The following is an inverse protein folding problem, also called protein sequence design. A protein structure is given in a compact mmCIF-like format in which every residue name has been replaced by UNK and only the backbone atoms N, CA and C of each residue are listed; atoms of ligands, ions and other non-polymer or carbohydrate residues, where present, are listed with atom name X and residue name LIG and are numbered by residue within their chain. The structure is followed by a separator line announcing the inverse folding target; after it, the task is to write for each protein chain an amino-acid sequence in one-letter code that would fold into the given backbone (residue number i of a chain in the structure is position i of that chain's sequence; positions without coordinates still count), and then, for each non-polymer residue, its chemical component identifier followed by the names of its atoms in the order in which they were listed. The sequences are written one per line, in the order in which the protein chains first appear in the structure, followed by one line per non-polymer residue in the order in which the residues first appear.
data_IF_059011610166
#
_entry.id   IF_059011610166
#
_cell.length_a   1.000
_cell.length_b   1.000
_cell.length_c   1.000
_cell.angle_alpha   90.00
_cell.angle_beta   90.00
_cell.angle_gamma   90.00
#
_symmetry.space_group_name_H-M   'P 1'
#
loop_
_entity.id
_entity.type
_entity.pdbx_description
1 polymer ?
#
# COMPACT_ATOMS: atom_id res chain seq x y z
N UNK A 1 14.71 13.28 -14.98
CA UNK A 1 13.87 12.27 -14.54
C UNK A 1 14.43 11.68 -13.18
N UNK A 2 13.95 11.92 -11.96
CA UNK A 2 14.53 11.28 -11.02
C UNK A 2 13.26 10.11 -10.17
N UNK A 3 14.06 9.18 -10.00
CA UNK A 3 13.38 7.57 -9.16
C UNK A 3 13.78 7.18 -7.92
N UNK A 4 13.22 7.10 -6.95
CA UNK A 4 13.31 6.56 -5.87
C UNK A 4 12.24 5.20 -5.54
N UNK A 5 13.17 3.88 -5.22
CA UNK A 5 12.97 3.18 -5.18
C UNK A 5 13.41 1.53 -3.91
N UNK A 6 13.17 0.68 -3.50
CA UNK A 6 13.63 -0.22 -2.67
C UNK A 6 14.60 -0.89 -3.36
N UNK A 7 15.61 -1.25 -2.47
CA UNK A 7 16.79 -1.90 -3.25
C UNK A 7 16.35 -3.29 -2.24
N UNK A 8 16.22 -4.15 -3.09
CA UNK A 8 15.32 -5.73 -2.69
C UNK A 8 16.62 -6.34 -2.14
N UNK A 9 17.22 -6.64 -1.15
CA UNK A 9 18.13 -6.98 -0.56
C UNK A 9 17.43 -8.55 0.22
N UNK A 10 18.19 -9.99 -0.11
CA UNK A 10 17.84 -10.91 0.20
C UNK A 10 18.14 -11.34 1.64
N UNK A 11 18.67 -10.30 2.56
CA UNK A 11 18.10 -10.08 3.97
C UNK A 11 16.87 -9.82 4.53
N UNK A 12 16.20 -10.57 5.02
CA UNK A 12 14.87 -9.97 5.17
C UNK A 12 14.02 -8.81 6.24
N UNK A 13 15.41 -9.21 7.58
CA UNK A 13 15.50 -8.43 8.58
C UNK A 13 16.20 -6.65 7.73
N UNK A 14 16.56 -6.15 6.74
CA UNK A 14 16.98 -5.25 6.33
C UNK A 14 15.73 -3.89 6.64
N UNK A 15 14.56 -4.52 6.33
CA UNK A 15 13.65 -3.55 5.90
C UNK A 15 12.69 -3.74 7.45
N UNK A 16 13.24 -4.04 8.12
CA UNK A 16 12.32 -4.32 9.96
C UNK A 16 11.97 -3.38 10.51
N UNK A 17 12.93 -2.13 10.47
CA UNK A 17 12.57 -0.59 10.89
C UNK A 17 13.14 0.55 9.48
N UNK A 18 11.65 0.45 8.71
CA UNK A 18 12.32 1.54 7.84
C UNK A 18 12.29 3.06 8.74
N UNK A 19 12.99 4.17 8.65
CA UNK A 19 12.52 5.66 9.41
C UNK A 19 11.38 5.96 8.41
N UNK A 20 10.23 6.82 8.72
CA UNK A 20 9.07 7.38 7.95
C UNK A 20 9.81 8.40 7.18
N UNK A 21 9.53 8.95 6.34
CA UNK A 21 9.73 10.19 5.36
C UNK A 21 9.06 10.64 5.85
N UNK A 22 9.49 11.63 6.25
CA UNK A 22 8.90 13.16 6.45
C UNK A 22 8.58 14.15 5.12
N UNK A 23 8.98 14.11 4.19
CA UNK A 23 8.81 14.28 2.96
C UNK A 23 9.59 14.52 2.02
N UNK A 24 8.94 14.72 0.65
CA UNK A 24 9.82 14.61 -0.76
C UNK A 24 9.00 15.54 -1.44
N UNK A 25 8.62 16.77 -1.13
CA UNK A 25 8.24 17.90 -1.75
C UNK A 25 9.77 18.20 -2.81
N UNK A 26 10.11 18.39 -1.38
CA UNK A 26 11.77 18.47 -2.79
C UNK A 26 12.36 18.49 -3.64
N UNK A 27 11.95 17.00 -3.66
CA UNK A 27 12.30 16.26 -5.43
C UNK A 27 10.92 16.68 -6.18
N UNK A 28 11.25 18.37 -7.23
CA UNK A 28 10.57 18.58 -7.93
C UNK A 28 10.10 17.42 -9.59
N UNK A 29 11.34 16.82 -9.54
CA UNK A 29 11.50 15.77 -10.73
C UNK A 29 11.46 14.71 -10.15
N UNK A 30 10.65 14.24 -9.27
CA UNK A 30 10.25 12.99 -9.01
C UNK A 30 9.29 11.98 -9.73
N UNK A 31 8.99 11.65 -10.67
CA UNK A 31 7.86 10.71 -10.94
C UNK A 31 7.98 9.77 -10.62
N UNK A 32 8.44 8.35 -10.04
CA UNK A 32 8.63 7.59 -10.07
C UNK A 32 8.89 7.70 -8.28
N UNK A 33 7.99 6.35 -7.16
CA UNK A 33 8.44 6.35 -6.01
C UNK A 33 8.21 4.65 -5.70
N UNK A 34 9.13 4.19 -5.47
CA UNK A 34 8.40 2.92 -4.65
C UNK A 34 9.19 2.61 -3.23
N UNK A 35 8.62 2.55 -2.02
CA UNK A 35 8.69 3.24 -0.98
C UNK A 35 7.49 1.40 -0.15
N UNK A 36 8.51 0.75 0.79
CA UNK A 36 7.22 -0.02 1.94
C UNK A 36 6.41 1.11 2.61
N UNK A 37 4.83 0.27 2.75
CA UNK A 37 4.20 1.16 3.47
C UNK A 37 4.55 2.12 4.94
N UNK A 38 5.46 1.09 5.32
CA UNK A 38 5.88 1.96 6.82
C UNK A 38 6.95 2.65 6.49
N UNK A 39 7.33 2.94 5.85
CA UNK A 39 8.38 4.08 5.39
C UNK A 39 7.50 5.03 5.14
N UNK A 40 6.30 4.95 4.70
CA UNK A 40 5.08 6.20 4.24
C UNK A 40 4.32 6.82 4.80
N UNK A 41 4.04 5.82 5.67
CA UNK A 41 2.14 6.45 6.66
C UNK A 41 3.02 5.83 8.32
N UNK A 42 3.61 6.00 8.68
CA UNK A 42 4.10 5.30 9.89
C UNK A 42 3.16 4.53 11.04
N UNK A 43 3.81 3.61 11.39
CA UNK A 43 2.82 2.75 11.73
C UNK A 43 2.86 2.75 13.24
N UNK A 44 2.91 3.93 14.00
CA UNK A 44 2.80 3.79 15.24
C UNK A 44 1.06 3.93 15.32
N UNK A 45 0.39 3.34 16.31
CA UNK A 45 -1.43 2.89 16.47
C UNK A 45 -1.57 3.93 17.26
N UNK A 46 -0.85 5.25 17.61
CA UNK A 46 -1.71 6.32 18.46
C UNK A 46 -1.31 7.71 17.50
N UNK A 47 -0.76 7.56 16.45
CA UNK A 47 -0.75 9.05 15.56
C UNK A 47 -1.62 8.81 14.18
N UNK A 48 -1.79 10.61 14.21
CA UNK A 48 -2.74 10.53 12.92
C UNK A 48 -1.93 10.72 11.96
N UNK A 49 -2.33 9.45 10.59
CA UNK A 49 -1.57 9.16 9.74
C UNK A 49 -1.74 10.51 8.74
N UNK A 50 0.24 11.21 8.34
CA UNK A 50 -0.25 11.95 7.01
C UNK A 50 -0.48 11.80 5.64
N UNK A 51 -1.73 12.86 5.28
CA UNK A 51 -2.12 12.99 4.15
C UNK A 51 -0.86 12.86 2.76
N UNK A 52 -1.06 12.40 1.86
CA UNK A 52 -0.23 12.05 0.82
C UNK A 52 0.37 13.10 0.24
N UNK A 53 -0.44 14.45 0.06
CA UNK A 53 -0.32 15.47 -0.26
C UNK A 53 1.12 16.31 0.53
N UNK A 54 1.14 16.17 1.81
CA UNK A 54 1.97 16.46 3.26
C UNK A 54 3.26 15.90 2.27
N UNK A 55 3.25 14.74 1.93
CA UNK A 55 4.52 13.89 1.74
C UNK A 55 5.50 13.77 0.28
N UNK A 56 4.41 13.69 -0.49
CA UNK A 56 4.60 13.48 -2.16
C UNK A 56 4.56 14.70 -2.37
N UNK A 57 5.17 14.63 -3.55
CA UNK A 57 5.51 16.06 -4.23
C UNK A 57 4.66 15.73 -5.55
N UNK A 58 4.05 17.02 -5.97
CA UNK A 58 2.83 17.05 -7.38
C UNK A 58 3.46 16.34 -8.63
N UNK A 59 4.65 16.42 -8.49
CA UNK A 59 5.06 15.67 -9.90
C UNK A 59 5.24 14.35 -9.67
N UNK A 60 5.05 13.39 -8.92
CA UNK A 60 4.24 11.92 -8.76
C UNK A 60 3.93 11.66 -9.89
N UNK A 61 4.06 10.53 -10.69
CA UNK A 61 3.69 10.10 -11.72
C UNK A 61 2.83 8.30 -11.72
N UNK A 62 4.11 7.69 -10.87
CA UNK A 62 3.76 6.44 -10.58
C UNK A 62 4.30 5.95 -8.61
N UNK A 63 3.53 4.93 -8.42
CA UNK A 63 4.04 4.68 -7.28
C UNK A 63 3.62 3.37 -7.18
N UNK A 64 4.76 3.04 -6.03
CA UNK A 64 4.74 1.16 -5.68
C UNK A 64 5.07 1.86 -4.32
N UNK A 65 3.87 0.48 -3.61
CA UNK A 65 3.90 0.41 -2.20
C UNK A 65 4.03 -0.87 -1.84
N UNK A 66 5.01 -1.33 -1.35
CA UNK A 66 5.61 -2.72 -0.97
C UNK A 66 5.19 -3.06 0.58
N UNK A 67 4.82 -4.51 0.60
CA UNK A 67 4.17 -4.45 1.84
C UNK A 67 3.19 -3.85 2.57
N UNK A 68 1.98 -3.10 1.96
CA UNK A 68 0.94 -2.79 2.05
C UNK A 68 0.19 -3.31 3.37
N UNK A 69 -0.01 -2.50 3.84
CA UNK A 69 -0.90 -2.52 5.04
C UNK A 69 -2.71 -2.09 5.02
N UNK A 70 -3.78 -2.62 5.21
CA UNK A 70 -5.00 -1.98 4.50
C UNK A 70 -5.44 -0.72 4.87
N UNK A 71 -4.65 -0.34 6.00
CA UNK A 71 -4.80 1.52 6.38
C UNK A 71 -4.55 2.24 4.81
N UNK A 72 -3.86 1.87 4.05
CA UNK A 72 -3.14 2.48 2.85
C UNK A 72 -4.59 2.96 2.28
N UNK A 73 -5.71 2.36 2.15
CA UNK A 73 -6.93 2.59 1.62
C UNK A 73 -7.57 3.77 2.28
N UNK A 74 -7.34 4.09 3.61
CA UNK A 74 -7.76 5.27 4.02
C UNK A 74 -6.88 6.78 3.48
N UNK A 75 -5.58 6.37 3.31
CA UNK A 75 -4.86 7.07 3.08
C UNK A 75 -5.01 7.75 1.46
N UNK A 76 -5.42 6.96 0.71
CA UNK A 76 -5.84 7.03 -0.56
C UNK A 76 -6.58 7.63 -0.67
N UNK A 77 -7.99 7.56 0.22
CA UNK A 77 -9.06 8.29 0.36
C UNK A 77 -8.97 9.93 0.41
N UNK A 78 -7.61 10.32 0.27
CA UNK A 78 -7.26 12.33 0.58
C UNK A 78 -6.61 12.33 -1.11
N UNK A 79 -6.57 11.40 -2.33
CA UNK A 79 -6.44 11.75 -3.25
C UNK A 79 -7.40 12.50 -4.18
N UNK A 80 -8.87 12.24 -4.27
CA UNK A 80 -10.01 13.07 -4.37
C UNK A 80 -10.14 14.55 -3.89
N UNK A 81 -9.36 14.81 -2.49
CA UNK A 81 -9.29 15.75 -2.13
C UNK A 81 -8.33 16.99 -2.59
N UNK A 82 -7.59 16.33 -3.53
CA UNK A 82 -6.25 17.49 -3.66
C UNK A 82 -6.22 17.24 -4.99
N UNK A 83 -7.12 17.28 -6.31
CA UNK A 83 -6.76 17.00 -7.72
C UNK A 83 -5.79 17.62 -8.12
N UNK A 84 -5.37 19.10 -7.81
CA UNK A 84 -4.80 19.64 -8.61
C UNK A 84 -2.97 19.23 -7.70
N UNK A 85 -2.79 18.90 -7.04
CA UNK A 85 -1.15 18.14 -6.40
C UNK A 85 -0.45 16.64 -7.14
N UNK A 86 -2.14 16.26 -8.00
CA UNK A 86 -2.20 14.71 -7.91
C UNK A 86 -2.35 14.79 -9.52
N UNK A 87 -2.65 15.51 -10.24
CA UNK A 87 -2.73 15.89 -11.57
C UNK A 87 -1.86 15.04 -12.40
N UNK A 88 -0.80 14.52 -12.47
CA UNK A 88 0.56 13.94 -12.95
C UNK A 88 0.28 12.69 -12.22
N UNK A 89 -0.31 11.97 -11.14
CA UNK A 89 -0.53 10.55 -10.97
C UNK A 89 -1.12 9.54 -11.86
N UNK A 90 -1.04 8.88 -12.44
CA UNK A 90 -1.82 7.89 -13.37
C UNK A 90 -1.55 6.49 -12.89
N UNK A 91 -0.30 6.21 -11.74
CA UNK A 91 -0.85 4.80 -11.35
C UNK A 91 -0.04 4.30 -9.94
N UNK A 92 -0.76 3.61 -9.67
CA UNK A 92 -0.81 3.38 -7.88
C UNK A 92 -0.49 1.39 -8.19
N UNK A 93 0.76 1.01 -7.74
CA UNK A 93 1.29 -0.11 -7.56
C UNK A 93 1.06 -0.88 -6.71
N UNK A 94 0.26 -1.76 -5.65
CA UNK A 94 0.57 -2.44 -4.28
C UNK A 94 1.28 -3.10 -4.72
N UNK A 95 1.77 -4.46 -4.02
CA UNK A 95 2.57 -5.35 -3.55
C UNK A 95 2.52 -6.01 -2.46
N UNK A 96 1.05 -6.64 -2.28
CA UNK A 96 0.63 -7.25 -0.97
C UNK A 96 1.92 -8.57 -1.01
N UNK A 97 2.50 -8.50 0.46
CA UNK A 97 3.10 -9.98 0.91
C UNK A 97 2.51 -10.56 1.78
N UNK A 98 2.58 -12.15 1.54
CA UNK A 98 1.89 -12.71 2.98
C UNK A 98 2.85 -12.39 4.24
N UNK A 99 3.81 -12.49 4.26
CA UNK A 99 5.10 -12.77 5.31
C UNK A 99 5.50 -11.04 5.99
N UNK A 100 4.74 -10.26 5.33
CA UNK A 100 5.13 -9.07 5.66
C UNK A 100 4.05 -8.02 5.99
N UNK A 101 2.82 -8.70 5.34
CA UNK A 101 1.42 -7.60 5.81
C UNK A 101 0.31 -7.72 5.76
N UNK A 102 -0.38 -7.90 6.87
CA UNK A 102 -1.97 -8.51 6.66
C UNK A 102 -2.51 -8.39 5.19
N UNK A 103 -1.53 -8.31 3.93
CA UNK A 103 -2.40 -7.53 3.07
C UNK A 103 -2.71 -8.55 1.89
N UNK A 104 -2.36 -9.82 1.72
CA UNK A 104 -2.36 -10.59 0.19
C UNK A 104 -3.90 -10.93 1.10
N UNK A 105 -4.66 -11.46 1.60
CA UNK A 105 -6.02 -11.81 1.88
C UNK A 105 -6.87 -10.61 1.68
N UNK A 106 -6.34 -9.63 2.59
CA UNK A 106 -7.17 -8.61 2.41
C UNK A 106 -7.46 -8.02 1.60
N UNK A 107 -6.68 -7.59 -0.17
CA UNK A 107 -6.19 -7.08 -0.81
C UNK A 107 -7.14 -7.86 -2.26
N UNK A 108 -6.58 -9.53 -2.19
CA UNK A 108 -7.16 -10.51 -2.87
C UNK A 108 -8.40 -10.69 -2.85
N UNK A 109 -9.20 -10.52 -1.64
CA UNK A 109 -10.66 -11.49 -0.94
C UNK A 109 -11.07 -10.11 -0.85
N UNK A 110 -11.15 -9.31 -0.45
CA UNK A 110 -12.09 -8.12 0.21
C UNK A 110 -12.49 -7.51 -1.46
N UNK A 111 -13.89 -6.69 -0.83
CA UNK A 111 -14.52 -5.54 -2.00
C UNK A 111 -13.61 -4.34 -1.28
N UNK A 112 -13.35 -3.62 -2.11
CA UNK A 112 -12.45 -2.02 -1.76
C UNK A 112 -13.00 -1.02 -3.12
N UNK A 113 -14.32 -0.67 -2.58
CA UNK A 113 -14.72 0.35 -2.87
C UNK A 113 -13.96 1.57 -3.36
N UNK A 114 -13.54 1.57 -2.49
CA UNK A 114 -12.07 2.75 -3.40
C UNK A 114 -11.04 3.21 -4.42
N UNK A 115 -11.39 1.72 -5.13
CA UNK A 115 -10.58 1.64 -6.09
C UNK A 115 -10.93 2.17 -7.54
N UNK A 116 -12.58 1.93 -7.27
CA UNK A 116 -13.66 2.42 -8.33
C UNK A 116 -13.16 4.45 -8.47
N UNK A 117 -13.27 4.50 -6.82
CA UNK A 117 -13.01 6.48 -6.87
C UNK A 117 -11.53 6.82 -7.17
N UNK A 118 -10.62 6.02 -7.18
CA UNK A 118 -9.50 5.96 -7.45
C UNK A 118 -9.17 6.59 -9.18
N UNK A 119 -9.73 5.01 -9.94
CA UNK A 119 -10.19 4.84 -11.30
C UNK A 119 -10.58 6.03 -11.74
N UNK A 120 -12.02 6.56 -11.35
CA UNK A 120 -12.78 7.91 -11.67
C UNK A 120 -12.14 9.07 -11.80
N UNK A 121 -10.80 9.47 -11.23
CA UNK A 121 -9.70 10.51 -11.25
C UNK A 121 -8.68 10.32 -12.28
N UNK A 122 -8.72 8.78 -13.09
CA UNK A 122 -7.96 8.36 -14.14
C UNK A 122 -6.70 7.89 -13.26
N UNK A 123 -6.74 7.44 -11.72
CA UNK A 123 -5.12 6.99 -11.68
C UNK A 123 -5.95 5.65 -11.54
N UNK A 124 -4.96 4.78 -12.41
CA UNK A 124 -4.85 3.06 -12.59
C UNK A 124 -4.42 2.14 -11.33
N UNK A 125 -5.27 1.50 -10.74
CA UNK A 125 -4.55 0.73 -9.48
C UNK A 125 -4.16 -0.28 -9.27
N UNK A 126 -3.22 -0.82 -9.72
CA UNK A 126 -2.65 -2.01 -9.45
C UNK A 126 -2.47 -3.20 -8.46
N UNK A 127 -2.96 -4.51 -8.06
CA UNK A 127 -2.74 -5.18 -7.11
C UNK A 127 -2.14 -6.59 -7.54
N UNK A 128 -0.72 -6.36 -7.55
CA UNK A 128 0.21 -7.06 -8.20
C UNK A 128 1.00 -8.34 -7.09
N UNK A 129 0.26 -9.96 -7.01
CA UNK A 129 0.78 -10.79 -6.27
C UNK A 129 2.04 -11.52 -6.89
N UNK A 130 2.37 -12.01 -5.65
CA UNK A 130 3.63 -12.91 -5.98
C UNK A 130 2.88 -14.33 -5.72
N UNK A 131 3.05 -15.49 -6.48
CA UNK A 131 2.68 -17.09 -6.65
C UNK A 131 3.58 -17.49 -5.70
N UNK A 132 4.80 -16.87 -4.89
CA UNK A 132 5.28 -17.64 -3.80
C UNK A 132 4.53 -17.11 -2.46
N UNK A 133 3.55 -16.36 -2.72
CA UNK A 133 2.90 -15.69 -1.63
C UNK A 133 1.51 -16.40 -1.51
N UNK A 134 0.95 -17.47 -1.93
CA UNK A 134 0.31 -17.75 -2.11
C UNK A 134 0.36 -19.56 -1.41
N UNK A 135 -0.71 -19.02 0.22
CA UNK A 135 -1.22 -20.38 1.01
C UNK A 135 -1.94 -21.05 0.15
N UNK A 136 -1.46 -22.58 -0.09
CA UNK A 136 -2.00 -23.82 -0.58
C UNK A 136 -3.96 -23.82 0.36
N UNK A 137 -3.59 -23.09 1.17
CA UNK A 137 -5.18 -23.03 1.74
C UNK A 137 -6.17 -22.33 1.47
N UNK A 138 -5.84 -21.09 0.80
CA UNK A 138 -7.03 -20.36 0.20
C UNK A 138 -7.21 -21.36 -1.67
N UNK A 139 -7.20 -22.38 -2.13
CA UNK A 139 -7.10 -23.24 -2.88
C UNK A 139 -8.84 -23.76 -2.54
N UNK A 140 -9.37 -23.87 -1.03
CA UNK A 140 -10.29 -24.06 -0.52
C UNK A 140 -11.38 -23.74 -0.72
N UNK A 141 -12.23 -24.36 -1.70
CA UNK A 141 -13.31 -24.03 -2.26
C UNK A 141 -14.36 -23.14 -1.16
N UNK A 142 -14.17 -23.77 0.32
CA UNK A 142 -15.12 -23.00 1.57
C UNK A 142 -13.87 -22.26 2.21
N UNK A 143 -12.88 -21.89 1.73
CA UNK A 143 -11.93 -20.63 2.33
C UNK A 143 -13.23 -19.97 2.10
N UNK A 144 -13.40 -18.61 3.39
CA UNK A 144 -13.73 -17.65 3.33
C UNK A 144 -12.65 -16.83 4.51
N UNK A 145 -12.29 -15.84 4.04
CA UNK A 145 -11.73 -14.71 4.76
C UNK A 145 -12.26 -14.44 6.30
N UNK A 146 -13.15 -14.16 6.37
CA UNK A 146 -14.18 -13.81 7.19
C UNK A 146 -14.15 -14.64 7.94
N UNK A 147 -15.21 -15.77 7.88
CA UNK A 147 -15.03 -17.04 8.71
C UNK A 147 -13.66 -17.20 9.11
N UNK A 148 -12.24 -17.41 8.98
CA UNK A 148 -10.91 -17.78 9.22
C UNK A 148 -10.92 -16.46 10.61
N UNK A 149 -11.33 -15.00 9.94
CA UNK A 149 -11.07 -13.92 11.06
C UNK A 149 -12.03 -14.61 12.18
N UNK A 150 -13.08 -15.09 12.43
CA UNK A 150 -14.05 -14.96 13.53
C UNK A 150 -13.66 -16.64 13.85
N UNK A 151 -13.09 -17.62 13.38
CA UNK A 151 -12.48 -18.44 14.01
C UNK A 151 -11.43 -18.26 14.89
N UNK A 152 -10.09 -17.66 14.15
CA UNK A 152 -9.24 -17.44 15.16
C UNK A 152 -9.83 -16.05 16.30
N UNK A 153 -10.40 -15.48 16.44
CA UNK A 153 -11.10 -14.76 17.23
C UNK A 153 -11.61 -15.33 18.25
N UNK A 154 -12.31 -16.74 18.15
CA UNK A 154 -12.95 -17.38 18.86
C UNK A 154 -11.52 -18.62 19.95
N UNK A 155 -10.77 -18.51 18.93
CA UNK A 155 -9.65 -19.14 19.82
C UNK A 155 -8.62 -18.80 20.47
N UNK A 156 -8.72 -17.49 20.66
CA UNK A 156 -8.04 -16.28 21.13
C UNK A 156 -8.78 -16.11 22.53
N UNK A 157 -10.23 -16.65 22.67
CA UNK A 157 -10.73 -15.94 24.06
C UNK A 157 -10.67 -17.75 25.22
#
# INVERSE_FOLDING_TARGET
MLSIGVCYHSVPHFFEKPSPVSTLKHFQNLWYLSLPHKALLYASATAMQPALHTILPPSIQERHIDWPHISITSALQDLPLFPGHFSDLHTITLWPREYRGAGYEAFKYRDHKIWAKIEELGVDVNVCYDELDYRTEWGDSDYDPFVCEIVSFLEDL
#
